data_IF_970023594783
#
_entry.id   IF_970023594783
#
_cell.length_a   1.000
_cell.length_b   1.000
_cell.length_c   1.000
_cell.angle_alpha   90.00
_cell.angle_beta   90.00
_cell.angle_gamma   90.00
#
_symmetry.space_group_name_H-M   'P 1'
#
loop_
_entity.id
_entity.type
_entity.pdbx_description
1 polymer ?
#
# COMPACT_ATOMS: atom_id res chain seq x y z
N UNK A 1 0.15 0.57 -34.08
CA UNK A 1 0.19 -0.86 -34.12
C UNK A 1 0.41 -1.28 -32.74
N UNK A 2 1.71 -0.98 -32.86
CA UNK A 2 2.83 -1.92 -31.01
C UNK A 2 1.89 -1.35 -30.03
N UNK A 3 1.56 -0.20 -29.69
CA UNK A 3 0.53 0.15 -28.34
C UNK A 3 -1.01 -0.52 -28.12
N UNK A 4 -1.22 -1.00 -29.62
CA UNK A 4 -2.54 -1.48 -29.33
C UNK A 4 -2.49 -3.13 -28.81
N UNK A 5 -1.48 -3.34 -29.53
CA UNK A 5 -1.03 -4.66 -29.07
C UNK A 5 -0.22 -5.14 -27.64
N UNK A 6 0.36 -3.67 -27.64
CA UNK A 6 0.88 -3.87 -25.94
C UNK A 6 -0.78 -3.83 -24.81
N UNK A 7 -1.05 -2.80 -25.18
CA UNK A 7 -2.56 -2.99 -24.27
C UNK A 7 -3.07 -3.98 -24.42
N UNK A 8 -3.46 -4.63 -25.00
CA UNK A 8 -3.98 -6.03 -25.16
C UNK A 8 -3.47 -7.07 -24.76
N UNK A 9 -2.36 -7.25 -24.85
CA UNK A 9 -1.30 -8.14 -23.62
C UNK A 9 -1.26 -7.52 -21.90
N UNK A 10 -1.12 -6.28 -22.20
CA UNK A 10 -1.29 -5.82 -20.58
C UNK A 10 -2.80 -6.01 -19.78
N UNK A 11 -3.64 -6.02 -20.65
CA UNK A 11 -5.51 -6.42 -20.43
C UNK A 11 -5.29 -7.97 -19.44
N UNK A 12 -4.84 -8.76 -21.06
CA UNK A 12 -4.64 -10.39 -20.59
C UNK A 12 -4.07 -10.70 -19.60
N UNK A 13 -2.36 -9.79 -19.30
CA UNK A 13 -1.73 -10.25 -17.82
C UNK A 13 -2.53 -9.85 -16.52
N UNK A 14 -3.20 -8.37 -16.56
CA UNK A 14 -4.06 -8.14 -15.62
C UNK A 14 -4.98 -9.01 -15.37
N UNK A 15 -6.03 -9.54 -16.12
CA UNK A 15 -7.20 -10.34 -16.44
C UNK A 15 -6.54 -11.70 -15.54
N UNK A 16 -5.47 -12.51 -16.30
CA UNK A 16 -5.10 -14.09 -15.46
C UNK A 16 -4.56 -13.69 -14.33
N UNK A 17 -3.80 -12.64 -13.59
CA UNK A 17 -3.19 -12.20 -12.48
C UNK A 17 -4.63 -12.32 -11.23
N UNK A 18 -5.69 -11.57 -11.94
CA UNK A 18 -6.55 -11.41 -11.57
C UNK A 18 -7.27 -12.79 -11.44
N UNK A 19 -7.53 -13.24 -11.90
CA UNK A 19 -8.01 -14.96 -11.92
C UNK A 19 -7.25 -15.93 -10.98
N UNK A 20 -5.90 -15.48 -11.01
CA UNK A 20 -5.28 -16.46 -9.98
C UNK A 20 -5.57 -15.87 -8.99
N UNK A 21 -5.38 -15.03 -8.45
CA UNK A 21 -5.48 -14.12 -6.82
C UNK A 21 -7.29 -14.13 -6.87
N UNK A 22 -8.19 -14.28 -7.27
CA UNK A 22 -9.05 -14.39 -7.23
C UNK A 22 -9.33 -16.14 -6.54
N UNK A 23 -8.51 -17.13 -7.33
CA UNK A 23 -8.93 -18.38 -6.89
C UNK A 23 -8.38 -18.87 -5.70
N UNK A 24 -7.13 -17.82 -5.12
CA UNK A 24 -6.60 -18.24 -4.09
C UNK A 24 -7.53 -17.63 -2.95
N UNK A 25 -8.08 -16.27 -2.96
CA UNK A 25 -9.12 -15.58 -2.19
C UNK A 25 -10.63 -16.18 -2.30
N UNK A 26 -10.51 -17.00 -2.83
CA UNK A 26 -11.83 -17.72 -2.86
C UNK A 26 -11.97 -18.29 -1.26
N UNK A 27 -11.17 -18.66 -0.43
CA UNK A 27 -11.10 -19.24 1.26
C UNK A 27 -10.41 -18.13 1.37
N UNK A 28 -11.49 -17.16 2.31
CA UNK A 28 -11.07 -16.09 2.85
C UNK A 28 -10.35 -16.50 4.43
N UNK A 29 -9.12 -15.90 3.78
CA UNK A 29 -7.47 -16.38 4.63
C UNK A 29 -7.71 -14.89 5.93
N UNK A 30 -8.43 -15.16 6.52
CA UNK A 30 -8.63 -14.51 7.74
C UNK A 30 -7.38 -13.93 8.44
N UNK A 31 -6.54 -15.10 8.49
CA UNK A 31 -5.22 -15.18 9.37
C UNK A 31 -3.89 -14.04 8.35
N UNK A 32 -4.33 -14.33 6.95
CA UNK A 32 -3.18 -13.48 6.17
C UNK A 32 -3.79 -11.73 6.82
N UNK A 33 -5.00 -11.85 6.54
CA UNK A 33 -5.75 -10.67 6.69
C UNK A 33 -5.05 -9.68 7.88
N UNK A 34 -5.45 -10.65 9.02
CA UNK A 34 -5.00 -10.32 10.70
C UNK A 34 -3.42 -10.02 10.65
N UNK A 35 -2.85 -10.63 9.97
CA UNK A 35 -0.96 -10.38 9.75
C UNK A 35 -0.71 -8.93 9.32
N UNK A 36 -1.59 -9.03 7.95
CA UNK A 36 -1.10 -7.36 7.37
C UNK A 36 -1.74 -6.29 8.12
N UNK A 37 -2.75 -6.75 8.83
CA UNK A 37 -3.53 -5.26 9.99
C UNK A 37 -2.63 -5.27 10.87
N UNK A 38 -2.14 -6.27 11.70
CA UNK A 38 -0.66 -6.02 12.84
C UNK A 38 0.30 -5.39 12.02
N UNK A 39 1.07 -6.07 11.08
CA UNK A 39 2.27 -5.75 10.41
C UNK A 39 2.04 -4.31 10.26
N UNK A 40 0.99 -3.11 9.99
CA UNK A 40 0.42 -2.03 9.65
C UNK A 40 0.71 -1.37 10.78
N UNK A 41 0.17 -1.96 11.97
CA UNK A 41 0.51 -1.04 13.73
C UNK A 41 1.57 -1.30 13.80
N UNK A 42 2.34 -2.60 13.61
CA UNK A 42 3.83 -2.52 14.17
C UNK A 42 4.94 -1.28 13.10
N UNK A 43 4.39 -1.27 12.45
CA UNK A 43 5.21 -0.12 11.25
C UNK A 43 4.86 1.35 11.50
N UNK A 44 3.71 1.81 11.90
CA UNK A 44 3.51 2.99 11.82
C UNK A 44 4.30 3.20 13.74
N UNK A 45 4.24 2.36 15.10
CA UNK A 45 4.41 2.24 16.26
C UNK A 45 6.15 2.69 16.05
N UNK A 46 6.61 1.53 15.16
CA UNK A 46 8.09 2.02 14.56
C UNK A 46 8.48 2.96 14.46
N UNK A 47 7.83 3.87 13.15
CA UNK A 47 7.70 5.15 12.49
C UNK A 47 7.64 6.53 13.38
N UNK A 48 6.81 6.33 14.65
CA UNK A 48 6.70 7.74 15.62
C UNK A 48 7.93 7.86 16.24
N UNK A 49 8.81 6.89 17.06
CA UNK A 49 9.96 7.16 17.70
C UNK A 49 11.16 7.74 16.42
N UNK A 50 10.89 7.33 15.32
CA UNK A 50 11.63 7.53 14.11
C UNK A 50 11.54 9.48 14.06
N UNK A 51 10.22 9.18 14.11
CA UNK A 51 9.46 11.00 13.76
C UNK A 51 9.93 11.59 14.96
N UNK A 52 10.13 11.58 16.18
CA UNK A 52 10.38 11.65 17.13
C UNK A 52 11.86 12.29 17.24
N UNK A 53 13.03 11.19 16.90
CA UNK A 53 14.52 11.77 17.08
C UNK A 53 14.75 13.14 15.36
N UNK A 54 13.79 12.67 14.69
CA UNK A 54 13.81 13.84 13.62
C UNK A 54 13.11 14.96 13.57
N UNK A 55 12.21 15.09 15.00
CA UNK A 55 12.11 16.12 15.29
C UNK A 55 12.77 17.32 16.46
N UNK A 56 13.76 16.52 17.14
CA UNK A 56 14.83 16.95 17.48
C UNK A 56 15.56 18.38 16.80
N UNK A 57 15.34 19.48 17.20
CA UNK A 57 16.11 21.28 16.92
C UNK A 57 17.29 21.07 15.88
N UNK A 58 18.23 20.29 17.41
CA UNK A 58 19.75 19.90 16.13
C UNK A 58 19.79 19.38 14.89
N UNK A 59 18.70 18.69 14.36
CA UNK A 59 19.04 17.94 13.09
C UNK A 59 18.37 18.40 12.48
N UNK A 60 17.49 19.29 12.67
CA UNK A 60 16.68 20.79 11.54
C UNK A 60 17.64 21.42 10.73
N UNK A 61 18.79 21.40 10.95
CA UNK A 61 19.93 22.42 10.52
C UNK A 61 20.01 21.66 8.93
N UNK A 62 20.44 20.41 8.86
CA UNK A 62 20.86 19.55 7.60
C UNK A 62 19.30 19.65 6.66
N UNK A 63 20.01 19.80 5.36
CA UNK A 63 18.28 19.51 3.98
C UNK A 63 17.96 18.28 4.02
N UNK A 64 19.24 17.18 4.64
CA UNK A 64 18.37 16.02 4.57
C UNK A 64 17.35 15.05 5.71
N UNK A 65 17.63 16.26 6.60
CA UNK A 65 16.75 15.30 7.36
C UNK A 65 15.29 16.60 7.22
N UNK A 66 15.03 17.45 6.87
CA UNK A 66 13.84 17.41 6.37
C UNK A 66 13.20 16.61 5.09
N UNK A 67 13.88 16.13 4.30
CA UNK A 67 13.66 15.32 3.48
C UNK A 67 13.43 13.67 3.91
N UNK A 68 14.05 13.47 4.78
CA UNK A 68 13.39 11.94 5.47
C UNK A 68 12.39 12.11 6.47
N UNK A 69 11.82 13.51 7.00
CA UNK A 69 10.52 13.87 7.67
C UNK A 69 9.44 13.83 6.54
N UNK A 70 9.64 14.61 5.29
CA UNK A 70 8.84 14.26 4.20
C UNK A 70 8.42 12.58 3.62
N UNK A 71 9.95 12.50 3.58
CA UNK A 71 9.71 10.62 2.82
C UNK A 71 8.92 9.83 4.29
N UNK A 72 9.67 9.79 5.27
CA UNK A 72 8.41 9.45 6.55
C UNK A 72 7.34 9.33 6.24
N UNK A 73 6.79 10.75 6.38
CA UNK A 73 5.16 11.09 5.99
C UNK A 73 4.44 10.05 5.25
N UNK A 74 5.08 10.40 3.93
CA UNK A 74 5.16 9.59 3.06
C UNK A 74 4.57 7.76 3.18
N UNK A 75 5.80 7.14 3.54
CA UNK A 75 5.61 6.03 3.80
C UNK A 75 4.61 5.89 4.97
N UNK A 76 4.52 6.45 6.28
CA UNK A 76 3.28 5.44 7.09
C UNK A 76 1.78 6.17 6.36
N UNK A 77 1.68 7.19 5.27
CA UNK A 77 0.15 7.31 4.87
C UNK A 77 0.27 6.45 4.19
N UNK A 78 0.75 5.94 2.55
CA UNK A 78 0.97 4.89 1.81
C UNK A 78 1.25 3.96 2.50
N UNK A 79 1.86 3.53 3.34
CA UNK A 79 1.98 1.94 4.17
C UNK A 79 0.83 1.95 4.91
N UNK A 80 0.57 2.51 5.29
CA UNK A 80 -1.00 2.45 6.11
C UNK A 80 -2.53 2.02 4.97
N UNK A 81 -2.43 2.99 3.96
CA UNK A 81 -3.72 2.33 3.30
C UNK A 81 -3.51 1.17 2.38
N UNK A 82 -2.15 0.57 1.79
CA UNK A 82 -1.94 -0.61 1.09
C UNK A 82 -1.75 -1.68 2.31
N UNK A 83 -1.43 -1.47 3.24
CA UNK A 83 -1.66 -2.58 4.13
C UNK A 83 -3.48 -2.91 4.35
N UNK A 84 -4.02 -1.68 5.04
CA UNK A 84 -5.21 -1.59 5.85
C UNK A 84 -6.16 -2.24 4.17
N UNK A 85 -5.91 -2.10 3.20
CA UNK A 85 -6.76 -2.01 1.68
C UNK A 85 -6.21 -3.55 1.65
N UNK A 86 -5.22 -4.01 1.44
CA UNK A 86 -4.91 -5.44 1.84
C UNK A 86 -5.40 -6.24 2.79
N UNK A 87 -4.83 -5.94 3.76
CA UNK A 87 -5.55 -6.50 4.96
C UNK A 87 -7.48 -6.89 4.84
N UNK A 88 -7.67 -5.80 4.85
CA UNK A 88 -9.74 -5.82 4.29
C UNK A 88 -10.07 -6.61 2.87
N UNK A 89 -9.33 -6.95 2.10
CA UNK A 89 -9.40 -7.20 0.85
C UNK A 89 -9.31 -8.69 1.37
N UNK A 90 -8.09 -9.31 1.92
CA UNK A 90 -8.19 -10.88 2.59
C UNK A 90 -8.98 -11.12 3.14
N UNK A 91 -10.02 -10.23 3.97
CA UNK A 91 -10.43 -10.36 5.02
C UNK A 91 -11.91 -10.80 4.40
N UNK A 92 -12.18 -9.76 3.61
CA UNK A 92 -13.83 -9.93 2.42
C UNK A 92 -13.71 -11.27 1.55
N UNK A 93 -12.42 -11.35 1.40
CA UNK A 93 -12.30 -12.37 -0.20
C UNK A 93 -12.92 -11.74 -1.85
N UNK A 94 -12.00 -10.23 -1.20
CA UNK A 94 -11.98 -9.54 -2.48
C UNK A 94 -10.64 -9.36 -3.04
N UNK A 95 -10.34 -8.89 -4.44
CA UNK A 95 -9.27 -8.97 -4.66
C UNK A 95 -9.00 -7.06 -5.31
N UNK A 96 -7.06 -6.68 -5.25
CA UNK A 96 -7.91 -5.51 -6.54
C UNK A 96 -8.31 -5.47 -7.43
N UNK A 97 -8.66 -6.58 -8.58
CA UNK A 97 -8.96 -6.69 -9.29
C UNK A 97 -10.65 -6.59 -9.25
N UNK A 98 -11.05 -6.60 -8.11
CA UNK A 98 -12.87 -6.27 -8.08
C UNK A 98 -12.98 -4.69 -7.98
N UNK A 99 -12.13 -4.03 -7.27
CA UNK A 99 -11.67 -2.55 -7.12
C UNK A 99 -10.64 -1.71 -7.44
N UNK A 100 -10.12 -1.73 -8.88
CA UNK A 100 -8.54 -1.24 -9.22
C UNK A 100 -9.05 0.43 -8.92
N UNK A 101 -10.35 1.21 -9.27
CA UNK A 101 -10.26 2.72 -8.63
C UNK A 101 -10.70 2.81 -7.20
N UNK A 102 -10.78 1.97 -6.69
CA UNK A 102 -10.60 2.63 -4.86
C UNK A 102 -9.35 2.51 -4.95
N UNK A 103 -7.96 1.13 -5.07
CA UNK A 103 -6.84 1.42 -4.52
C UNK A 103 -6.48 2.33 -5.24
N UNK A 104 -6.19 2.46 -6.44
CA UNK A 104 -5.97 3.97 -7.09
C UNK A 104 -6.51 5.04 -6.74
N UNK A 105 -7.32 5.11 -6.05
CA UNK A 105 -8.22 6.82 -5.43
C UNK A 105 -7.63 6.72 -3.96
N UNK A 106 -7.35 6.16 -3.28
CA UNK A 106 -6.74 5.58 -2.26
C UNK A 106 -4.93 6.29 -1.90
N UNK A 107 -4.35 5.62 -2.92
CA UNK A 107 -3.15 6.22 -3.09
C UNK A 107 -2.97 7.65 -3.92
N UNK A 108 -3.48 7.69 -4.62
CA UNK A 108 -4.10 9.59 -4.89
C UNK A 108 -3.92 9.73 -3.78
N UNK A 109 -5.29 10.04 -2.91
CA UNK A 109 -5.25 10.74 -1.58
C UNK A 109 -3.95 11.00 -0.72
N UNK A 110 -3.03 9.70 -0.80
CA UNK A 110 -2.22 9.73 0.11
C UNK A 110 -0.68 10.45 -0.54
N UNK A 111 -0.76 11.17 -1.87
CA UNK A 111 -0.13 11.67 -2.27
C UNK A 111 -0.41 12.88 -2.31
N UNK A 112 -1.50 13.25 -2.63
CA UNK A 112 -2.01 14.88 -3.08
C UNK A 112 -1.84 15.91 -1.29
#
# INVERSE_FOLDING_TARGET
MILNSLNETLIVINQTVCDKINRTVDNPNVTIGVTYLTFSLIFQIAYLPCFVTFLHRDQRCHSCFKLMIVIGIVDIITTNNDLTIVGFYSIIGISYCTAPIFSAFSNFISLS
#
